data_IF_323556330727
#
_entry.id   IF_323556330727
#
_cell.length_a   1.000
_cell.length_b   1.000
_cell.length_c   1.000
_cell.angle_alpha   90.00
_cell.angle_beta   90.00
_cell.angle_gamma   90.00
#
_symmetry.space_group_name_H-M   'P 1'
#
loop_
_entity.id
_entity.type
_entity.pdbx_description
1 polymer ?
#
# COMPACT_ATOMS: atom_id res chain seq x y z
N UNK A 1 10.30 -59.04 16.93
CA UNK A 1 11.60 -58.48 15.92
C UNK A 1 10.86 -57.71 14.85
N UNK A 2 9.90 -57.99 14.22
CA UNK A 2 9.26 -57.46 13.01
C UNK A 2 8.04 -56.74 13.48
N UNK A 3 7.49 -56.25 14.67
CA UNK A 3 6.46 -55.13 14.74
C UNK A 3 7.10 -53.89 15.04
N UNK A 4 8.14 -53.81 15.77
CA UNK A 4 9.29 -53.04 15.73
C UNK A 4 9.57 -51.73 14.52
N UNK A 5 9.77 -53.38 14.08
CA UNK A 5 10.72 -52.63 12.00
C UNK A 5 9.30 -51.97 11.32
N UNK A 6 7.67 -52.53 11.78
CA UNK A 6 6.53 -51.99 10.74
C UNK A 6 6.59 -50.45 11.61
N UNK A 7 6.40 -50.60 12.82
CA UNK A 7 6.56 -48.80 13.99
C UNK A 7 7.20 -47.83 13.40
N UNK A 8 8.43 -48.26 13.16
CA UNK A 8 9.90 -47.23 12.95
C UNK A 8 9.81 -47.16 11.06
N UNK A 9 9.21 -48.03 10.71
CA UNK A 9 8.64 -47.24 9.12
C UNK A 9 7.57 -46.24 8.73
N UNK A 10 6.52 -46.38 9.34
CA UNK A 10 5.30 -45.85 10.14
C UNK A 10 5.64 -44.28 10.22
N UNK A 11 6.43 -44.34 11.18
CA UNK A 11 7.27 -43.25 11.70
C UNK A 11 8.22 -42.80 11.06
N UNK A 12 8.96 -43.31 10.21
CA UNK A 12 9.66 -42.69 8.90
C UNK A 12 8.94 -42.24 7.95
N UNK A 13 7.54 -42.60 7.74
CA UNK A 13 6.57 -42.20 6.40
C UNK A 13 6.20 -41.24 6.50
N UNK A 14 5.56 -41.08 8.35
CA UNK A 14 5.13 -39.65 8.93
C UNK A 14 6.51 -38.39 9.24
N UNK A 15 7.48 -38.39 8.37
CA UNK A 15 8.43 -37.29 9.07
C UNK A 15 8.84 -37.02 7.36
N UNK A 16 7.90 -37.27 6.50
CA UNK A 16 8.30 -36.26 5.26
C UNK A 16 7.01 -35.12 4.80
N UNK A 17 6.17 -34.81 5.46
CA UNK A 17 5.71 -33.42 5.03
C UNK A 17 6.15 -32.61 4.88
N UNK A 18 7.01 -32.76 3.87
CA UNK A 18 7.36 -31.11 3.09
C UNK A 18 5.97 -30.50 2.96
N UNK A 19 6.69 -29.34 4.01
CA UNK A 19 5.73 -28.20 3.88
C UNK A 19 6.10 -27.63 2.37
N UNK A 20 5.50 -27.66 1.35
CA UNK A 20 5.21 -26.84 0.44
C UNK A 20 5.36 -25.35 0.99
N UNK A 21 6.08 -24.59 0.93
CA UNK A 21 6.30 -22.81 0.83
C UNK A 21 5.00 -22.58 0.16
N UNK A 22 4.25 -22.12 1.01
CA UNK A 22 2.99 -21.96 0.60
C UNK A 22 3.05 -20.10 0.04
N UNK A 23 2.91 -20.24 -0.97
CA UNK A 23 3.37 -18.66 -2.38
C UNK A 23 2.17 -18.03 -1.55
N UNK A 24 2.46 -17.21 -1.14
CA UNK A 24 2.00 -16.41 -0.28
C UNK A 24 2.02 -14.98 -1.44
N UNK A 25 0.91 -15.21 -2.39
CA UNK A 25 0.37 -14.26 -3.03
C UNK A 25 0.08 -12.79 -2.32
N UNK A 26 0.99 -11.84 -3.32
CA UNK A 26 1.05 -10.33 -2.74
C UNK A 26 -0.28 -9.86 -2.00
N UNK A 27 -0.29 -9.05 -1.60
CA UNK A 27 -1.48 -8.18 -0.88
C UNK A 27 -1.30 -6.87 -1.08
N UNK A 28 -2.24 -5.94 -1.07
CA UNK A 28 -2.45 -4.48 -1.01
C UNK A 28 -2.93 -4.94 0.34
N UNK A 29 -1.95 -3.86 1.42
CA UNK A 29 -2.54 -3.11 2.30
C UNK A 29 -3.53 -1.96 2.85
N UNK A 30 -4.55 -1.82 3.97
CA UNK A 30 -5.27 -0.43 3.90
C UNK A 30 -4.17 -0.04 5.01
N UNK A 31 -4.38 1.35 4.55
CA UNK A 31 -3.19 2.68 5.67
C UNK A 31 -2.70 2.33 6.85
N UNK A 32 -4.12 1.83 7.89
CA UNK A 32 -3.75 1.66 9.27
C UNK A 32 -3.28 0.07 9.66
N UNK A 33 -3.93 -0.71 8.33
CA UNK A 33 -3.32 -2.08 8.42
C UNK A 33 -1.88 -1.99 8.47
N UNK A 34 -1.52 -1.66 7.50
CA UNK A 34 -0.01 -1.57 7.65
C UNK A 34 0.99 -0.98 8.78
N UNK A 35 0.53 0.39 9.02
CA UNK A 35 0.79 1.55 10.27
C UNK A 35 0.73 0.43 11.54
N UNK A 36 0.03 -0.68 11.97
CA UNK A 36 -0.62 -1.58 12.92
C UNK A 36 0.50 -2.37 12.91
N UNK A 37 1.02 -3.42 11.53
CA UNK A 37 1.53 -4.56 11.34
C UNK A 37 3.04 -4.10 11.61
N UNK A 38 3.62 -3.01 11.12
CA UNK A 38 4.93 -2.01 11.74
C UNK A 38 5.17 -1.33 13.24
N UNK A 39 3.54 -1.52 14.03
CA UNK A 39 4.17 -1.33 15.11
C UNK A 39 4.23 -2.55 15.89
N UNK A 40 3.16 -3.46 15.87
CA UNK A 40 3.03 -4.30 16.47
C UNK A 40 3.41 -5.58 16.49
N UNK A 41 3.69 -6.05 15.18
CA UNK A 41 4.49 -7.04 14.61
C UNK A 41 6.19 -7.21 14.26
N UNK A 42 6.38 -5.39 13.93
CA UNK A 42 7.51 -5.58 13.58
C UNK A 42 8.73 -4.51 14.56
N UNK A 43 7.65 -3.77 15.91
CA UNK A 43 8.02 -3.15 16.55
C UNK A 43 9.13 -1.69 15.99
N UNK A 44 8.66 -1.20 14.75
CA UNK A 44 9.79 -0.43 14.36
C UNK A 44 9.09 0.84 15.24
N UNK A 45 10.20 1.79 15.54
CA UNK A 45 10.05 3.21 15.91
C UNK A 45 8.77 3.82 15.64
N UNK A 46 8.22 4.49 16.57
CA UNK A 46 6.60 4.62 16.37
C UNK A 46 6.58 5.96 15.64
N UNK A 47 8.02 7.20 16.18
CA UNK A 47 8.42 8.02 15.07
C UNK A 47 8.61 8.44 13.87
N UNK A 48 8.90 6.50 13.31
CA UNK A 48 9.23 6.39 11.97
C UNK A 48 8.28 5.99 11.32
N UNK A 49 6.89 5.34 11.76
CA UNK A 49 5.83 4.84 11.08
C UNK A 49 5.22 5.21 10.38
N UNK A 50 5.10 6.77 10.65
CA UNK A 50 4.19 7.62 9.13
C UNK A 50 4.86 7.59 8.16
N UNK A 51 6.16 8.33 8.16
CA UNK A 51 7.07 8.39 7.22
C UNK A 51 7.39 6.83 6.51
N UNK A 52 7.38 5.90 6.67
CA UNK A 52 7.39 4.57 6.49
C UNK A 52 6.36 4.15 5.52
N UNK A 53 4.90 4.39 6.41
CA UNK A 53 3.27 4.53 5.47
C UNK A 53 3.62 5.51 4.38
N UNK A 54 3.84 6.79 4.42
CA UNK A 54 3.99 7.36 3.04
C UNK A 54 4.54 6.48 2.19
N UNK A 55 5.94 6.38 2.75
CA UNK A 55 7.22 5.84 1.14
C UNK A 55 6.09 4.32 0.80
N UNK A 56 5.53 3.61 1.57
CA UNK A 56 4.79 2.62 0.57
C UNK A 56 3.26 3.04 0.08
N UNK A 57 2.75 4.26 0.27
CA UNK A 57 2.27 4.98 -0.80
C UNK A 57 2.23 5.07 -1.57
N UNK A 58 3.42 6.46 -1.49
CA UNK A 58 4.04 6.49 -2.94
C UNK A 58 4.68 5.65 -3.57
N UNK A 59 5.60 4.97 -3.10
CA UNK A 59 6.58 3.78 -4.07
C UNK A 59 5.29 2.90 -4.62
N UNK A 60 4.39 1.86 -3.90
CA UNK A 60 3.37 0.90 -4.16
C UNK A 60 2.27 1.05 -4.53
N UNK A 61 1.61 2.09 -4.08
CA UNK A 61 0.31 2.39 -3.19
C UNK A 61 0.10 1.31 -2.25
N UNK A 62 0.28 0.49 -1.60
CA UNK A 62 0.82 -0.69 -0.71
C UNK A 62 0.59 -1.63 -0.91
N UNK A 63 0.82 -1.81 -2.26
CA UNK A 63 0.95 -3.36 -3.26
C UNK A 63 2.39 -4.20 -2.68
N UNK A 64 2.16 -4.88 -2.00
CA UNK A 64 3.60 -5.42 -1.62
C UNK A 64 3.82 -6.69 -2.93
N UNK A 65 2.90 -6.94 -3.88
CA UNK A 65 3.44 -7.16 -5.43
C UNK A 65 4.32 -6.16 -6.69
N UNK A 66 4.27 -5.03 -5.97
CA UNK A 66 4.21 -4.15 -7.18
C UNK A 66 5.67 -3.76 -7.77
N UNK A 67 5.67 -4.10 -9.10
CA UNK A 67 6.93 -4.22 -9.72
C UNK A 67 7.68 -2.37 -10.62
N UNK A 68 8.12 -1.94 -10.33
CA UNK A 68 8.35 -0.40 -10.66
C UNK A 68 9.78 -1.24 -12.55
N UNK A 69 9.09 -1.20 -13.31
CA UNK A 69 9.94 -1.47 -14.93
C UNK A 69 10.54 -0.35 -15.08
N UNK A 70 10.81 0.81 -14.89
CA UNK A 70 10.64 2.16 -15.61
C UNK A 70 12.30 2.88 -15.27
N UNK A 71 13.07 2.09 -14.43
CA UNK A 71 14.26 3.17 -14.25
C UNK A 71 15.31 3.39 -15.42
N UNK A 72 16.11 4.57 -15.48
CA UNK A 72 16.30 4.74 -16.85
C UNK A 72 17.66 4.03 -17.13
N UNK A 73 18.33 2.82 -15.75
CA UNK A 73 19.22 1.90 -16.47
C UNK A 73 18.83 0.30 -16.92
N UNK A 74 17.47 0.56 -16.99
CA UNK A 74 16.63 -0.63 -16.88
C UNK A 74 16.59 -1.74 -15.71
N UNK A 75 17.10 -0.98 -14.33
CA UNK A 75 16.50 -2.09 -13.32
C UNK A 75 15.23 -1.66 -12.62
N UNK A 76 14.96 -3.15 -12.23
CA UNK A 76 13.61 -3.26 -11.26
C UNK A 76 13.84 -2.62 -9.89
N UNK A 77 12.72 -2.04 -9.55
CA UNK A 77 12.01 -1.90 -8.59
C UNK A 77 10.78 -2.74 -7.90
N UNK A 78 11.29 -3.48 -6.52
CA UNK A 78 10.08 -4.75 -6.41
C UNK A 78 9.73 -4.33 -5.09
N UNK A 79 8.53 -4.36 -4.66
CA UNK A 79 7.59 -4.89 -3.54
C UNK A 79 6.91 -3.50 -3.22
N UNK A 80 6.49 -3.62 -1.72
CA UNK A 80 5.57 -2.72 -1.00
C UNK A 80 6.95 -1.33 -0.76
N UNK A 81 8.12 -1.18 -0.55
CA UNK A 81 8.83 -0.35 -0.55
C UNK A 81 9.98 0.13 -1.81
N UNK A 82 9.67 -0.44 -3.11
CA UNK A 82 10.21 -0.20 -4.21
C UNK A 82 11.79 -0.64 -4.07
N UNK A 83 11.79 -2.11 -3.43
CA UNK A 83 13.42 -2.32 -3.28
C UNK A 83 14.42 -2.34 -4.32
N UNK A 84 15.40 -1.56 -5.53
CA UNK A 84 15.45 -1.96 -6.20
C UNK A 84 16.80 -2.94 -6.03
N UNK A 85 16.88 -3.71 -7.79
CA UNK A 85 17.59 -4.96 -7.74
C UNK A 85 18.74 -4.78 -7.98
N UNK A 86 18.84 -3.71 -8.26
CA UNK A 86 20.70 -2.99 -8.90
C UNK A 86 21.35 -3.63 -7.54
N UNK A 87 21.02 -2.96 -6.43
CA UNK A 87 21.74 -2.98 -4.95
C UNK A 87 21.68 -4.04 -3.49
N UNK A 88 19.95 -4.34 -3.72
CA UNK A 88 19.67 -4.83 -2.54
C UNK A 88 19.03 -6.23 -2.29
N UNK A 89 18.54 -6.60 -3.99
CA UNK A 89 17.85 -7.89 -3.97
C UNK A 89 18.40 -8.83 -5.50
N UNK A 90 18.39 -9.40 -4.99
CA UNK A 90 19.25 -10.75 -6.29
C UNK A 90 17.64 -11.00 -6.66
N UNK A 91 17.79 -11.32 -8.66
CA UNK A 91 16.75 -11.17 -9.85
C UNK A 91 17.07 -12.84 -10.08
N UNK A 92 18.00 -13.67 -9.72
CA UNK A 92 18.21 -14.63 -9.83
C UNK A 92 17.66 -15.62 -9.08
N UNK A 93 17.68 -16.78 -8.97
CA UNK A 93 16.59 -17.78 -8.29
C UNK A 93 17.77 -18.39 -6.88
N UNK A 94 18.53 -17.06 -6.74
CA UNK A 94 19.44 -17.70 -4.95
C UNK A 94 19.42 -15.88 -4.75
N UNK A 95 19.17 -16.22 -3.22
CA UNK A 95 19.23 -15.17 -2.74
C UNK A 95 20.30 -14.14 -2.41
N UNK A 96 21.06 -12.73 -2.13
CA UNK A 96 22.26 -12.43 -2.70
C UNK A 96 21.85 -10.49 -2.29
N UNK A 97 23.01 -9.72 -3.36
CA UNK A 97 22.81 -8.65 -3.08
C UNK A 97 23.37 -8.08 -1.13
N UNK A 98 23.07 -7.25 -1.10
CA UNK A 98 22.91 -6.44 0.44
C UNK A 98 22.24 -6.98 1.34
N UNK A 99 21.04 -7.18 0.77
CA UNK A 99 19.46 -7.80 1.52
C UNK A 99 19.96 -9.03 1.83
N UNK A 100 20.11 -10.09 1.40
CA UNK A 100 20.54 -11.38 1.13
C UNK A 100 19.36 -11.64 0.70
N UNK A 101 18.68 -11.75 0.19
CA UNK A 101 17.20 -12.04 -0.77
C UNK A 101 17.32 -12.14 -2.30
N UNK A 102 16.15 -12.45 -2.55
CA UNK A 102 15.58 -12.79 -3.74
C UNK A 102 14.77 -11.14 -3.78
N UNK A 103 14.49 -10.80 -4.85
CA UNK A 103 13.35 -10.17 -6.16
C UNK A 103 11.97 -10.68 -5.70
N UNK A 104 12.05 -11.71 -5.87
CA UNK A 104 10.52 -12.37 -5.44
C UNK A 104 10.16 -12.50 -3.68
N UNK A 105 11.50 -13.12 -3.09
CA UNK A 105 10.55 -12.66 -1.73
C UNK A 105 10.10 -11.51 -1.74
N UNK A 106 11.02 -10.45 -2.01
CA UNK A 106 10.12 -8.91 -1.78
C UNK A 106 8.97 -8.52 -2.40
N UNK A 107 8.60 -9.85 -3.36
CA UNK A 107 6.80 -9.26 -4.09
C UNK A 107 5.28 -9.95 -3.36
N UNK A 108 6.10 -10.94 -1.90
CA UNK A 108 4.86 -12.07 -1.10
C UNK A 108 4.16 -10.71 -0.50
N UNK A 109 3.21 -11.76 0.19
CA UNK A 109 2.36 -10.96 1.43
C UNK A 109 3.12 -10.73 2.75
N UNK A 110 4.22 -11.80 3.01
CA UNK A 110 4.74 -11.32 4.48
C UNK A 110 5.93 -10.29 4.13
N UNK A 111 5.71 -9.23 4.96
CA UNK A 111 6.72 -8.50 4.27
C UNK A 111 7.95 -8.30 5.41
N UNK A 112 8.37 -9.39 6.27
CA UNK A 112 9.35 -9.63 6.83
C UNK A 112 10.57 -9.78 6.40
N UNK A 113 11.27 -9.95 5.24
CA UNK A 113 12.40 -9.64 4.67
C UNK A 113 12.37 -8.36 3.89
N UNK A 114 11.15 -7.98 3.91
CA UNK A 114 10.90 -6.40 2.88
C UNK A 114 11.70 -5.24 4.38
N UNK A 115 11.35 -5.77 5.63
CA UNK A 115 10.99 -4.45 6.89
C UNK A 115 12.86 -5.17 7.15
N UNK A 116 13.58 -5.88 7.33
CA UNK A 116 14.56 -6.25 7.62
C UNK A 116 15.71 -5.28 6.89
N UNK A 117 15.40 -5.43 5.12
CA UNK A 117 16.06 -4.74 4.06
C UNK A 117 15.90 -3.24 4.02
N UNK A 118 14.80 -2.69 4.26
CA UNK A 118 14.31 -1.23 4.86
C UNK A 118 15.41 -0.56 5.90
N UNK A 119 15.49 -1.39 6.77
CA UNK A 119 16.46 -1.30 8.09
C UNK A 119 17.69 -1.29 7.61
N UNK A 120 18.58 -2.10 7.02
CA UNK A 120 19.55 -1.94 6.24
C UNK A 120 20.00 -1.01 5.38
N UNK A 121 19.13 -0.36 4.32
CA UNK A 121 19.03 0.49 3.47
C UNK A 121 19.24 1.50 4.24
N UNK A 122 18.19 2.27 5.26
CA UNK A 122 17.76 3.11 6.29
C UNK A 122 18.89 3.23 7.17
N UNK A 123 20.11 2.27 7.61
CA UNK A 123 20.60 2.92 8.16
C UNK A 123 22.72 3.16 7.20
N UNK A 124 22.56 2.34 6.46
CA UNK A 124 23.41 2.51 5.35
C UNK A 124 23.07 4.51 4.92
N UNK A 125 21.88 4.81 4.62
CA UNK A 125 21.83 6.38 3.97
C UNK A 125 21.49 7.13 5.08
N UNK A 126 21.42 7.04 6.24
CA UNK A 126 21.38 7.37 7.34
C UNK A 126 23.11 7.60 7.67
N UNK A 127 24.54 6.99 7.32
CA UNK A 127 25.50 7.06 7.18
C UNK A 127 26.15 7.81 6.39
N UNK A 128 25.48 7.82 5.33
CA UNK A 128 25.74 8.50 3.64
C UNK A 128 25.40 10.14 3.97
N UNK A 129 23.87 10.34 4.67
CA UNK A 129 23.39 11.62 4.29
C UNK A 129 22.60 12.43 5.52
N UNK A 130 23.19 11.47 6.82
CA UNK A 130 22.59 12.41 7.78
C UNK A 130 20.75 11.42 7.99
N UNK A 131 20.17 11.54 6.76
CA UNK A 131 18.97 10.83 7.01
C UNK A 131 18.47 9.78 6.21
N UNK A 132 18.33 8.75 6.52
CA UNK A 132 18.00 7.12 6.37
C UNK A 132 17.33 7.09 5.12
N UNK A 133 16.00 7.82 5.71
CA UNK A 133 14.80 8.17 4.57
C UNK A 133 15.22 8.88 3.12
N UNK A 134 16.21 9.46 3.14
CA UNK A 134 16.70 10.19 1.37
C UNK A 134 16.99 9.17 0.55
N UNK A 135 17.38 7.71 1.19
CA UNK A 135 17.30 6.85 0.05
C UNK A 135 16.25 6.60 -0.97
N UNK A 136 14.94 6.89 -0.85
CA UNK A 136 13.71 6.28 -1.16
C UNK A 136 13.18 7.94 -1.81
N UNK A 137 13.30 8.56 -3.48
CA UNK A 137 13.20 9.57 -3.96
C UNK A 137 12.23 10.27 -3.60
N UNK A 138 10.92 9.46 -3.36
CA UNK A 138 9.58 9.94 -2.80
C UNK A 138 9.74 10.96 -1.56
N UNK A 139 10.66 10.65 -1.05
CA UNK A 139 10.70 11.16 0.68
C UNK A 139 10.53 12.50 0.72
N UNK A 140 11.78 13.22 0.44
CA UNK A 140 11.22 14.58 0.00
C UNK A 140 10.18 15.35 -0.55
N UNK A 141 9.69 14.78 -1.52
CA UNK A 141 8.82 15.51 -2.36
C UNK A 141 7.98 15.24 -2.11
N UNK A 142 7.33 14.17 -1.30
CA UNK A 142 5.92 13.95 -1.18
C UNK A 142 5.88 13.59 0.39
N UNK A 143 6.66 12.71 1.37
CA UNK A 143 6.88 12.49 2.40
C UNK A 143 6.59 13.66 3.64
N UNK A 144 8.59 14.46 3.33
CA UNK A 144 9.00 15.18 4.43
C UNK A 144 7.96 16.53 5.01
N UNK A 145 7.70 16.58 6.22
CA UNK A 145 6.46 17.48 6.34
C UNK A 145 5.05 17.67 6.29
N UNK A 146 4.71 15.91 5.71
CA UNK A 146 3.00 15.16 5.87
C UNK A 146 3.45 14.40 6.57
N UNK A 147 4.09 13.71 7.23
CA UNK A 147 4.28 11.95 7.85
C UNK A 147 3.42 11.62 8.45
N UNK A 148 2.61 12.80 9.38
CA UNK A 148 1.52 12.36 10.28
C UNK A 148 0.49 12.42 9.73
N UNK A 149 -0.22 12.63 9.00
CA UNK A 149 -1.35 12.53 8.10
C UNK A 149 -1.73 11.16 7.93
N UNK A 150 -0.21 10.25 7.45
CA UNK A 150 -0.06 8.77 6.86
C UNK A 150 -0.73 7.85 8.03
N UNK A 151 -0.32 8.44 9.30
CA UNK A 151 -0.73 7.93 10.64
C UNK A 151 -1.73 7.87 11.69
N UNK A 152 -2.12 8.92 11.12
CA UNK A 152 -3.41 9.53 11.84
C UNK A 152 -4.91 8.83 11.95
N UNK A 153 -4.60 8.61 13.30
CA UNK A 153 -5.98 7.64 13.88
C UNK A 153 -5.93 6.60 13.51
N UNK A 154 -4.76 5.75 13.51
CA UNK A 154 -4.64 4.21 13.34
C UNK A 154 -4.32 3.79 14.58
N UNK A 155 -3.68 4.37 15.52
CA UNK A 155 -3.99 3.74 16.70
C UNK A 155 -4.50 4.67 18.22
N UNK A 156 -5.55 4.79 17.18
CA UNK A 156 -6.89 5.98 18.49
C UNK A 156 -7.68 4.33 18.70
N UNK A 157 -7.66 4.08 20.27
CA UNK A 157 -8.36 3.09 20.97
C UNK A 157 -9.75 3.05 20.91
N UNK A 158 -10.20 4.71 20.35
CA UNK A 158 -11.75 4.93 20.83
C UNK A 158 -12.34 3.91 19.29
N UNK A 159 -11.37 4.51 18.31
CA UNK A 159 -12.26 3.50 17.27
C UNK A 159 -11.47 2.41 16.78
N UNK A 160 -12.64 1.36 16.79
CA UNK A 160 -12.02 -0.24 16.88
C UNK A 160 -11.20 -0.03 15.32
N UNK A 161 -9.92 -0.24 14.79
CA UNK A 161 -9.61 -0.31 13.16
C UNK A 161 -10.75 -1.81 12.90
N UNK A 162 -11.16 -1.75 12.33
CA UNK A 162 -11.73 -3.05 11.23
C UNK A 162 -11.19 -3.99 11.65
N UNK A 163 -11.43 -5.11 12.33
CA UNK A 163 -11.08 -6.49 12.28
C UNK A 163 -10.36 -7.08 11.36
N UNK A 164 -9.13 -7.43 10.82
CA UNK A 164 -8.79 -8.09 9.99
C UNK A 164 -9.62 -8.79 9.51
N UNK A 165 -10.44 -8.88 8.65
CA UNK A 165 -10.75 -9.85 7.40
C UNK A 165 -10.18 -9.85 6.36
N UNK A 166 -9.59 -11.10 5.57
CA UNK A 166 -8.80 -11.18 4.58
C UNK A 166 -10.00 -10.65 3.45
N UNK A 167 -9.79 -9.59 2.61
CA UNK A 167 -10.17 -9.37 1.97
C UNK A 167 -10.20 -10.15 0.58
N UNK A 168 -11.78 -10.82 0.39
CA UNK A 168 -12.00 -11.68 -0.31
C UNK A 168 -11.28 -11.82 -1.69
N UNK A 169 -10.75 -12.80 -2.29
CA UNK A 169 -10.33 -12.46 -3.40
C UNK A 169 -11.45 -12.08 -4.63
N UNK A 170 -10.88 -11.12 -5.42
CA UNK A 170 -11.31 -10.15 -6.31
C UNK A 170 -12.68 -10.71 -7.65
N UNK A 171 -13.59 -10.90 -6.40
CA UNK A 171 -14.74 -11.51 -7.69
C UNK A 171 -15.75 -10.29 -7.97
N UNK A 172 -16.15 -10.36 -9.13
CA UNK A 172 -17.06 -9.43 -10.08
C UNK A 172 -17.99 -9.62 -9.29
N UNK A 173 -18.58 -8.23 -9.24
CA UNK A 173 -19.83 -8.16 -8.62
C UNK A 173 -21.22 -7.71 -9.39
N UNK A 174 -21.79 -9.23 -9.34
CA UNK A 174 -22.95 -9.23 -9.78
C UNK A 174 -24.00 -8.20 -9.62
N UNK A 175 -24.92 -7.55 -10.23
CA UNK A 175 -25.78 -6.75 -9.75
C UNK A 175 -27.10 -6.87 -9.00
N UNK A 176 -27.17 -6.88 -7.54
CA UNK A 176 -28.33 -6.56 -7.08
C UNK A 176 -29.18 -5.30 -6.94
N UNK A 177 -30.09 -5.07 -7.41
CA UNK A 177 -31.16 -4.10 -7.34
C UNK A 177 -31.77 -3.71 -5.99
N UNK A 178 -31.56 -2.99 -5.36
CA UNK A 178 -33.02 -2.50 -4.47
C UNK A 178 -33.33 -0.57 -4.41
N UNK A 179 -34.51 -0.41 -4.93
CA UNK A 179 -34.57 1.20 -4.37
C UNK A 179 -35.00 1.26 -3.41
N UNK A 180 -34.10 2.46 -2.84
CA UNK A 180 -34.56 4.02 -2.89
C UNK A 180 -35.01 4.79 -1.50
N UNK A 181 -34.44 5.34 -0.39
CA UNK A 181 -34.99 6.44 0.45
C UNK A 181 -34.23 7.96 0.07
N UNK A 182 -34.92 8.76 -0.43
CA UNK A 182 -34.40 10.07 -0.22
C UNK A 182 -33.44 10.20 0.59
N UNK A 183 -32.14 10.66 1.12
CA UNK A 183 -30.76 11.37 0.99
C UNK A 183 -30.12 11.15 0.09
N UNK A 184 -29.38 12.88 -0.25
CA UNK A 184 -28.45 12.37 -1.13
C UNK A 184 -27.35 11.98 -0.80
N UNK A 185 -26.90 11.20 -0.74
CA UNK A 185 -25.94 10.22 -0.17
C UNK A 185 -24.55 10.25 -1.37
N UNK A 186 -23.45 11.38 -0.80
CA UNK A 186 -22.57 10.99 -2.17
C UNK A 186 -22.41 9.97 -2.81
N UNK A 187 -22.55 9.82 -4.49
CA UNK A 187 -21.99 9.34 -5.30
C UNK A 187 -20.47 8.67 -4.86
N UNK A 188 -20.41 7.52 -5.09
CA UNK A 188 -18.57 7.26 -4.90
C UNK A 188 -18.95 6.61 -7.06
N UNK A 189 -18.07 7.25 -7.51
CA UNK A 189 -17.56 6.44 -9.15
C UNK A 189 -17.05 5.50 -9.10
N UNK A 190 -17.34 4.83 -10.24
CA UNK A 190 -16.32 3.20 -10.65
C UNK A 190 -15.09 4.54 -12.00
N UNK A 191 -14.37 4.05 -11.81
CA UNK A 191 -13.13 5.17 -12.92
C UNK A 191 -14.09 4.85 -13.89
N UNK A 192 -14.17 4.08 -14.98
CA UNK A 192 -15.20 4.43 -16.08
C UNK A 192 -16.01 5.36 -16.30
N UNK A 193 -17.00 4.98 -15.29
CA UNK A 193 -17.93 6.05 -14.69
C UNK A 193 -17.61 7.78 -15.41
N UNK A 194 -16.76 7.67 -13.94
CA UNK A 194 -16.39 8.87 -14.12
C UNK A 194 -15.39 10.00 -15.18
N UNK A 195 -14.68 8.87 -15.89
CA UNK A 195 -14.63 8.95 -17.26
C UNK A 195 -15.05 9.46 -18.73
N UNK A 196 -16.60 8.75 -18.61
CA UNK A 196 -17.61 8.83 -19.43
C UNK A 196 -18.53 10.06 -19.02
N UNK A 197 -18.66 10.14 -18.12
CA UNK A 197 -19.27 11.28 -17.43
C UNK A 197 -18.80 12.71 -17.86
N UNK A 198 -17.09 12.53 -17.14
CA UNK A 198 -16.23 13.56 -17.32
C UNK A 198 -16.41 14.27 -19.17
N UNK A 199 -16.23 13.18 -20.50
CA UNK A 199 -16.10 13.40 -21.29
C UNK A 199 -17.45 13.82 -22.43
N UNK A 200 -18.28 13.31 -21.52
CA UNK A 200 -20.03 13.08 -22.32
C UNK A 200 -20.98 13.80 -22.00
N UNK A 201 -20.98 13.98 -20.25
CA UNK A 201 -22.07 14.34 -19.73
C UNK A 201 -21.19 16.22 -18.68
N UNK A 202 -20.22 16.08 -18.80
CA UNK A 202 -19.85 17.32 -18.59
C UNK A 202 -18.98 18.08 -19.64
N UNK A 203 -18.47 17.53 -20.68
CA UNK A 203 -17.22 17.76 -22.07
C UNK A 203 -16.29 18.34 -21.81
N UNK A 204 -15.94 18.08 -21.04
CA UNK A 204 -14.48 18.12 -20.40
C UNK A 204 -13.30 17.24 -22.57
N UNK A 205 -12.55 18.40 -22.43
CA UNK A 205 -11.70 17.83 -23.15
C UNK A 205 -10.96 16.31 -23.06
N UNK A 206 -11.09 15.47 -23.92
CA UNK A 206 -10.50 13.88 -23.91
C UNK A 206 -9.54 13.88 -23.58
N UNK A 207 -8.48 14.84 -24.17
CA UNK A 207 -6.87 14.80 -23.55
C UNK A 207 -6.76 14.82 -22.37
N UNK A 208 -7.86 15.70 -21.32
CA UNK A 208 -7.46 15.81 -20.32
C UNK A 208 -8.69 15.26 -19.03
N UNK A 209 -9.54 14.00 -19.40
CA UNK A 209 -10.33 13.43 -19.20
C UNK A 209 -8.97 12.11 -18.05
N UNK A 210 -8.61 11.74 -18.84
CA UNK A 210 -7.72 11.01 -17.89
C UNK A 210 -6.90 11.44 -17.03
N UNK A 211 -6.53 12.93 -16.44
CA UNK A 211 -6.15 13.95 -15.85
C UNK A 211 -6.92 13.72 -14.54
N UNK A 212 -7.96 13.94 -15.34
CA UNK A 212 -8.99 14.26 -14.28
C UNK A 212 -9.33 13.17 -13.40
N UNK A 213 -9.68 12.61 -14.06
CA UNK A 213 -9.84 10.70 -13.20
C UNK A 213 -8.84 10.60 -12.47
N UNK A 214 -7.83 11.01 -12.73
CA UNK A 214 -6.08 10.42 -11.79
C UNK A 214 -6.27 11.55 -10.41
N UNK A 215 -6.83 13.05 -10.59
CA UNK A 215 -6.92 13.67 -9.37
C UNK A 215 -7.96 13.12 -8.33
N UNK A 216 -9.40 13.14 -9.16
CA UNK A 216 -10.41 12.65 -8.41
C UNK A 216 -10.36 11.04 -7.71
N UNK A 217 -9.16 10.32 -8.47
CA UNK A 217 -8.84 9.04 -7.30
C UNK A 217 -8.14 9.08 -5.88
N UNK A 218 -7.20 10.34 -6.78
CA UNK A 218 -6.43 10.88 -5.49
C UNK A 218 -6.68 11.82 -4.36
N UNK A 219 -7.35 12.92 -5.04
CA UNK A 219 -8.40 13.25 -3.95
C UNK A 219 -9.08 12.57 -3.29
N UNK A 220 -10.51 12.01 -3.87
CA UNK A 220 -11.26 11.48 -2.84
C UNK A 220 -12.01 9.66 -3.23
N UNK A 221 -10.96 9.27 -3.72
CA UNK A 221 -11.63 7.83 -3.91
C UNK A 221 -12.61 7.72 -4.88
N UNK A 222 -12.74 8.61 -5.62
CA UNK A 222 -14.13 8.48 -6.37
C UNK A 222 -15.23 8.95 -5.60
N UNK A 223 -14.56 9.76 -4.07
CA UNK A 223 -15.92 10.17 -3.32
C UNK A 223 -16.80 11.27 -3.54
N UNK A 224 -18.08 11.35 -3.99
CA UNK A 224 -18.30 13.10 -4.05
C UNK A 224 -19.07 13.60 -2.76
N UNK A 225 -19.25 13.07 -1.95
CA UNK A 225 -18.72 13.58 -0.21
C UNK A 225 -17.72 12.84 0.77
N UNK A 226 -16.97 12.84 -0.26
CA UNK A 226 -15.22 13.26 0.78
C UNK A 226 -15.07 15.02 1.48
N UNK A 227 -14.52 14.36 2.81
CA UNK A 227 -14.57 15.89 3.63
C UNK A 227 -13.24 15.41 4.06
N UNK A 228 -12.17 16.85 3.51
CA UNK A 228 -10.66 16.90 3.94
C UNK A 228 -10.92 17.03 5.57
N UNK A 229 -9.69 16.82 5.23
CA UNK A 229 -9.36 18.07 7.12
C UNK A 229 -9.28 19.42 6.61
N UNK A 230 -9.23 20.04 8.05
CA UNK A 230 -9.10 21.60 8.47
C UNK A 230 -7.57 21.77 7.91
N UNK A 231 -6.98 22.23 6.73
CA UNK A 231 -5.99 23.22 6.42
C UNK A 231 -5.78 24.25 7.16
N UNK A 232 -4.19 24.49 7.34
CA UNK A 232 -3.33 25.19 8.48
C UNK A 232 -4.79 26.38 8.36
N UNK A 233 -5.34 27.46 7.48
CA UNK A 233 -5.88 28.31 7.40
C UNK A 233 -7.43 28.06 8.27
N UNK A 234 -7.51 27.01 8.82
CA UNK A 234 -8.92 26.30 9.02
C UNK A 234 -10.28 26.20 8.24
N UNK A 235 -9.50 26.28 6.72
CA UNK A 235 -10.49 25.99 5.47
C UNK A 235 -10.78 24.27 5.23
N UNK A 236 -12.00 23.87 5.23
CA UNK A 236 -12.09 22.29 4.67
C UNK A 236 -12.47 22.32 3.29
N UNK A 237 -12.07 20.84 2.91
CA UNK A 237 -11.76 20.73 1.25
C UNK A 237 -12.83 19.41 1.25
N UNK A 238 -13.82 19.82 0.10
CA UNK A 238 -14.96 18.99 0.07
C UNK A 238 -15.29 18.19 -1.54
N UNK A 239 -15.76 17.23 -1.65
CA UNK A 239 -16.34 16.42 -2.21
C UNK A 239 -15.33 15.93 -3.57
N UNK A 240 -15.61 15.42 -4.44
CA UNK A 240 -15.10 14.15 -5.40
C UNK A 240 -13.35 15.02 -5.97
N UNK A 241 -13.09 16.56 -5.86
CA UNK A 241 -11.80 16.98 -5.83
C UNK A 241 -11.48 17.70 -4.83
N UNK A 242 -12.09 17.28 -3.97
CA UNK A 242 -11.30 17.96 -2.43
C UNK A 242 -10.72 19.58 -2.54
N UNK A 243 -12.40 20.57 -3.02
CA UNK A 243 -12.01 21.88 -3.17
C UNK A 243 -12.75 22.77 -2.02
N UNK A 244 -11.53 23.49 -1.95
CA UNK A 244 -11.71 23.85 -0.56
C UNK A 244 -12.84 25.36 -0.38
N UNK A 245 -13.18 25.29 0.84
CA UNK A 245 -14.85 26.00 1.04
C UNK A 245 -14.21 27.52 1.17
N UNK A 246 -13.10 27.69 1.80
CA UNK A 246 -12.92 29.26 1.97
C UNK A 246 -12.90 30.25 0.56
N UNK A 247 -12.29 29.70 -0.41
CA UNK A 247 -12.03 30.18 -1.63
C UNK A 247 -13.54 30.01 -2.97
N UNK A 248 -13.76 28.54 -2.82
CA UNK A 248 -15.19 28.16 -3.84
C UNK A 248 -16.14 27.58 -3.11
N UNK A 249 -16.51 28.26 -1.87
CA UNK A 249 -17.62 27.74 -1.58
C UNK A 249 -18.73 28.54 -0.87
N UNK A 250 -19.77 28.52 -0.84
CA UNK A 250 -20.70 29.81 -0.59
C UNK A 250 -21.64 28.66 0.65
N UNK A 251 -21.25 29.26 2.32
CA UNK A 251 -22.06 29.08 2.99
C UNK A 251 -23.53 29.66 3.35
#
# INVERSE_FOLDING_TARGET
MRFQAYYKKKRAKAKKVELEPKVEVGKVYERCELATELRDKYQMQPEHIPTWVCIAYHESRFNTSAEGRLNADGSGDHGLFQISDIYWCSTGSSPGKTCGVTCDDMRNSDISDDIRCIKTIFDEHQRISGNGFNAWSVYKPYCQGREESFAHNCFDTTKPTTAVRPRPGITAPTPSKTKSSIVSVGKIYDRCELANDLLHKFKLPKDQVATWVCIAYHESSFNTSAEGRLNADGSGDHGLFQISDIYWCSH
#
